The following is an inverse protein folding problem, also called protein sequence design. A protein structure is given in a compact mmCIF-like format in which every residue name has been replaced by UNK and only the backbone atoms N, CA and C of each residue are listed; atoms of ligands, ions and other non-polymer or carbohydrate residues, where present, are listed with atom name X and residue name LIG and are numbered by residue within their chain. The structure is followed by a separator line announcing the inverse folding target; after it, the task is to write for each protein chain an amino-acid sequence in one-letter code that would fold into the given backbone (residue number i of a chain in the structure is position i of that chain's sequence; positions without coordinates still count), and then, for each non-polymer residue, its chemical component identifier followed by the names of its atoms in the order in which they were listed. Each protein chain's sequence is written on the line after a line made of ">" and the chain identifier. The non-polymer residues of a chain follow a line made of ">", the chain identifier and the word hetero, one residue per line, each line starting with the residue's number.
data_IF_158100316674
#
_entry.id   IF_158100316674
#
_cell.length_a   1.000
_cell.length_b   1.000
_cell.length_c   1.000
_cell.angle_alpha   90.00
_cell.angle_beta   90.00
_cell.angle_gamma   90.00
#
_symmetry.space_group_name_H-M   'P 1'
#
loop_
_entity.id
_entity.type
_entity.pdbx_description
1 polymer ?
#
# COMPACT_ATOMS: atom_id res chain seq x y z
N UNK A 1 -0.36 -16.25 -3.77
CA UNK A 1 -1.36 -17.69 -5.00
C UNK A 1 -1.11 -18.54 -4.43
N UNK A 2 -2.10 -19.41 -3.98
CA UNK A 2 -2.04 -20.71 -3.25
C UNK A 2 -2.87 -21.40 -3.79
N UNK A 3 -2.53 -22.94 -4.05
CA UNK A 3 -3.55 -24.29 -4.43
C UNK A 3 -4.19 -24.69 -3.51
N UNK A 4 -5.50 -25.38 -3.93
CA UNK A 4 -6.20 -25.75 -3.42
C UNK A 4 -6.47 -26.59 -1.98
N UNK A 5 -4.89 -27.03 -1.95
CA UNK A 5 -4.99 -27.66 -0.92
C UNK A 5 -3.27 -27.13 0.32
N UNK A 6 -3.44 -25.69 0.41
CA UNK A 6 -2.41 -25.31 1.09
C UNK A 6 -2.87 -24.22 1.98
N UNK A 7 -2.82 -24.54 3.41
CA UNK A 7 -3.81 -24.02 4.97
C UNK A 7 -2.10 -23.54 5.28
N UNK A 8 -2.03 -22.27 5.62
CA UNK A 8 -1.36 -21.72 6.49
C UNK A 8 -1.48 -21.76 8.06
N UNK A 9 -0.48 -22.52 8.22
CA UNK A 9 -0.31 -23.10 9.74
C UNK A 9 0.26 -21.86 10.49
N UNK A 10 -0.05 -22.37 12.12
CA UNK A 10 0.62 -21.41 13.06
C UNK A 10 2.55 -21.29 12.86
N UNK A 11 3.14 -22.19 11.93
CA UNK A 11 4.22 -22.51 11.72
C UNK A 11 4.67 -21.38 10.65
N UNK A 12 4.45 -20.65 10.16
CA UNK A 12 4.94 -19.30 9.21
C UNK A 12 4.99 -18.25 10.18
N UNK A 13 4.24 -17.67 10.84
CA UNK A 13 4.45 -17.00 11.54
C UNK A 13 5.71 -16.77 12.45
N UNK A 14 5.95 -17.98 13.23
CA UNK A 14 7.19 -18.16 13.63
C UNK A 14 8.34 -18.28 12.75
N UNK A 15 8.64 -18.41 11.62
CA UNK A 15 9.98 -18.16 11.03
C UNK A 15 9.61 -16.56 10.91
N UNK A 16 8.90 -16.14 10.48
CA UNK A 16 9.00 -14.29 10.50
C UNK A 16 9.75 -13.88 12.01
N UNK A 17 9.42 -14.09 13.20
CA UNK A 17 9.44 -13.75 14.18
C UNK A 17 11.09 -13.83 14.38
N UNK A 18 11.50 -15.27 14.09
CA UNK A 18 13.42 -15.86 13.63
C UNK A 18 13.88 -15.17 12.73
N UNK A 19 13.35 -14.83 11.56
CA UNK A 19 14.26 -13.81 10.53
C UNK A 19 14.16 -11.92 11.51
N UNK A 20 13.31 -11.54 12.19
CA UNK A 20 13.41 -10.28 12.91
C UNK A 20 14.99 -10.51 13.91
N UNK A 21 14.96 -11.51 14.20
CA UNK A 21 16.34 -11.96 15.60
C UNK A 21 17.54 -11.83 14.69
N UNK A 22 17.70 -12.48 13.41
CA UNK A 22 18.65 -12.92 13.31
C UNK A 22 19.13 -11.61 12.05
N UNK A 23 18.55 -11.12 11.08
CA UNK A 23 18.33 -9.76 9.94
C UNK A 23 18.53 -8.71 10.88
N UNK A 24 18.55 -8.43 12.25
CA UNK A 24 19.37 -7.16 13.20
C UNK A 24 18.29 -5.98 12.32
N UNK A 25 16.76 -6.53 12.60
CA UNK A 25 16.23 -5.38 11.88
C UNK A 25 15.19 -4.80 13.51
N UNK A 26 14.75 -3.84 13.35
CA UNK A 26 13.74 -2.78 14.81
C UNK A 26 12.49 -3.84 14.80
N UNK A 27 12.01 -4.28 15.85
CA UNK A 27 10.85 -4.68 16.44
C UNK A 27 10.44 -3.78 16.81
N UNK A 28 9.15 -3.65 15.84
CA UNK A 28 8.31 -2.09 15.64
C UNK A 28 6.85 -2.68 16.38
N UNK A 29 6.44 -3.63 16.23
CA UNK A 29 5.09 -4.18 16.84
C UNK A 29 4.66 -4.02 17.92
N UNK A 30 3.92 -3.73 18.51
CA UNK A 30 3.20 -3.75 19.83
C UNK A 30 2.08 -4.27 19.83
N UNK A 31 1.97 -5.35 21.34
CA UNK A 31 0.95 -6.27 21.30
C UNK A 31 -0.57 -5.70 21.62
N UNK A 32 -0.53 -4.14 21.88
CA UNK A 32 -1.42 -3.27 21.99
C UNK A 32 -1.48 -1.94 21.69
N UNK A 33 -2.46 -1.20 20.95
CA UNK A 33 -1.99 0.01 20.78
C UNK A 33 -2.50 0.78 22.19
N UNK A 34 -2.72 0.67 23.00
CA UNK A 34 -3.27 1.56 24.04
C UNK A 34 -2.37 1.04 25.68
N UNK A 35 -1.91 -0.28 25.67
CA UNK A 35 -0.60 -0.84 26.64
C UNK A 35 0.90 -0.57 25.99
N UNK A 36 0.72 -0.51 24.56
CA UNK A 36 2.13 -0.32 24.09
C UNK A 36 2.91 -1.72 24.31
N UNK A 37 2.44 -2.13 24.67
CA UNK A 37 3.99 -3.37 25.40
C UNK A 37 4.51 -3.84 23.51
N UNK A 38 5.72 -4.29 23.37
CA UNK A 38 6.31 -4.44 22.04
C UNK A 38 6.49 -6.07 22.34
N UNK A 39 5.92 -6.30 20.93
CA UNK A 39 5.24 -8.12 20.98
C UNK A 39 7.17 -8.78 21.11
N UNK A 40 8.37 -8.04 20.75
CA UNK A 40 9.80 -8.17 20.64
C UNK A 40 10.13 -9.38 19.70
N UNK A 41 9.06 -9.24 18.85
CA UNK A 41 9.26 -10.10 17.18
C UNK A 41 8.53 -9.64 16.53
N UNK A 42 7.97 -8.45 16.11
CA UNK A 42 7.52 -7.75 15.02
C UNK A 42 6.48 -8.68 14.76
N UNK A 43 5.64 -9.78 15.05
CA UNK A 43 4.15 -10.12 15.29
C UNK A 43 3.04 -9.98 15.89
N UNK A 44 2.13 -10.02 15.23
CA UNK A 44 1.84 -10.56 13.83
C UNK A 44 1.99 -9.95 12.94
N UNK A 45 2.30 -10.82 11.59
CA UNK A 45 2.14 -10.60 10.57
C UNK A 45 0.93 -10.38 9.66
N UNK A 46 0.65 -9.51 8.90
CA UNK A 46 -0.74 -9.50 8.16
C UNK A 46 -0.53 -10.23 6.75
N UNK A 47 -1.52 -11.52 6.58
CA UNK A 47 -1.37 -12.12 5.59
C UNK A 47 -2.39 -11.76 4.77
N UNK A 48 -2.34 -11.72 3.18
CA UNK A 48 -3.61 -11.77 2.62
C UNK A 48 -3.07 -12.57 1.44
N UNK A 49 -4.04 -13.93 0.88
CA UNK A 49 -4.11 -15.02 0.19
C UNK A 49 -4.81 -14.93 -0.95
N UNK A 50 -4.77 -15.54 -1.90
CA UNK A 50 -5.76 -15.55 -3.29
C UNK A 50 -5.27 -16.96 -3.87
N UNK A 51 -6.20 -17.84 -3.22
CA UNK A 51 -6.70 -19.18 -3.98
C UNK A 51 -6.48 -19.09 -6.12
N UNK A 52 -5.66 -19.85 -6.59
CA UNK A 52 -5.31 -20.06 -7.88
C UNK A 52 -5.22 -21.14 -7.84
N UNK A 53 -5.68 -21.46 -9.60
CA UNK A 53 -5.59 -22.89 -9.96
C UNK A 53 -3.96 -23.50 -10.56
N UNK A 54 -3.43 -24.10 -10.26
CA UNK A 54 -2.08 -24.99 -10.55
C UNK A 54 -1.33 -25.17 -8.87
N UNK A 55 -0.15 -25.71 -9.12
CA UNK A 55 0.10 -26.52 -8.53
C UNK A 55 1.55 -25.61 -7.61
N UNK A 56 1.97 -24.19 -7.87
CA UNK A 56 2.67 -23.36 -7.41
C UNK A 56 2.61 -22.57 -5.95
N UNK A 57 3.29 -22.03 -5.61
CA UNK A 57 3.26 -20.94 -4.60
C UNK A 57 3.84 -19.92 -4.30
N UNK A 58 3.66 -18.57 -4.92
CA UNK A 58 3.91 -17.04 -5.22
C UNK A 58 4.06 -16.48 -3.15
N UNK A 59 4.79 -16.15 -3.38
CA UNK A 59 5.45 -15.53 -1.70
C UNK A 59 5.77 -14.09 -2.18
N UNK A 60 4.70 -12.69 -1.54
CA UNK A 60 5.15 -11.74 -1.60
C UNK A 60 5.55 -11.32 -0.38
N UNK A 61 6.48 -10.33 0.32
CA UNK A 61 7.20 -9.91 1.31
C UNK A 61 7.02 -8.45 1.15
N UNK A 62 6.26 -7.82 1.78
CA UNK A 62 6.22 -6.44 2.00
C UNK A 62 6.40 -5.82 2.79
N UNK A 63 7.41 -5.37 3.71
CA UNK A 63 7.77 -4.92 4.76
C UNK A 63 7.60 -3.52 4.58
N UNK A 64 6.71 -2.95 5.50
CA UNK A 64 6.11 -1.79 5.37
C UNK A 64 6.10 -0.83 6.52
N UNK A 65 6.45 0.15 6.49
CA UNK A 65 7.10 1.05 7.43
C UNK A 65 5.51 1.92 8.09
N UNK A 66 5.48 2.10 9.35
CA UNK A 66 4.33 2.29 9.90
C UNK A 66 3.87 4.14 9.63
N UNK A 67 4.67 4.74 9.58
CA UNK A 67 4.94 6.45 8.77
C UNK A 67 3.91 6.06 7.36
N UNK A 68 4.35 5.39 6.87
CA UNK A 68 3.78 5.43 5.19
C UNK A 68 2.24 4.29 5.31
N UNK A 69 2.44 3.54 6.46
CA UNK A 69 0.89 3.14 6.78
C UNK A 69 -0.03 3.77 7.21
N UNK A 70 0.33 4.98 8.35
CA UNK A 70 -0.30 6.36 8.95
C UNK A 70 -1.19 7.64 7.94
N UNK A 71 -0.56 7.20 6.67
CA UNK A 71 -0.76 7.83 5.62
C UNK A 71 -1.88 7.59 4.60
N UNK A 72 -2.25 6.40 5.22
CA UNK A 72 -3.34 5.63 4.27
C UNK A 72 -4.48 6.42 4.98
N UNK A 73 -5.36 5.96 3.62
CA UNK A 73 -6.91 7.10 3.70
C UNK A 73 -7.81 5.95 3.21
N UNK A 74 -9.13 6.14 3.43
CA UNK A 74 -9.93 5.54 2.85
C UNK A 74 -11.49 6.55 2.73
N UNK A 75 -12.23 6.45 2.05
CA UNK A 75 -13.52 7.64 1.24
C UNK A 75 -14.44 6.40 0.28
N UNK A 76 -15.49 6.29 0.97
CA UNK A 76 -16.81 5.81 -0.19
C UNK A 76 -17.11 6.96 -0.79
N UNK A 77 -17.16 6.74 -2.36
CA UNK A 77 -17.72 7.78 -3.17
C UNK A 77 -19.00 7.44 -3.38
N UNK A 78 -19.95 8.48 -3.63
CA UNK A 78 -21.40 8.59 -4.21
C UNK A 78 -21.50 8.03 -5.33
N UNK A 79 -22.65 7.63 -5.25
CA UNK A 79 -22.83 6.99 -7.13
C UNK A 79 -22.53 7.98 -8.01
N UNK A 80 -22.75 9.32 -7.83
CA UNK A 80 -22.46 10.72 -8.35
C UNK A 80 -21.26 11.13 -8.37
N UNK A 81 -20.50 10.56 -7.73
CA UNK A 81 -18.96 11.44 -8.38
C UNK A 81 -18.43 10.26 -9.29
N UNK A 82 -17.83 10.18 -9.98
CA UNK A 82 -17.22 10.45 -10.92
C UNK A 82 -15.28 9.85 -11.31
N UNK A 83 -14.62 10.50 -12.26
CA UNK A 83 -13.29 10.10 -12.22
C UNK A 83 -12.97 11.24 -11.63
N UNK A 84 -13.67 12.36 -11.77
CA UNK A 84 -13.05 14.21 -11.09
C UNK A 84 -13.24 13.78 -9.63
N UNK A 85 -14.16 12.59 -8.92
CA UNK A 85 -14.68 12.60 -7.73
C UNK A 85 -13.19 11.55 -7.08
N UNK A 86 -13.23 10.94 -7.75
CA UNK A 86 -11.70 9.94 -7.19
C UNK A 86 -10.32 10.81 -7.38
N UNK A 87 -10.20 11.81 -8.43
CA UNK A 87 -8.80 12.50 -8.41
C UNK A 87 -8.62 13.90 -7.89
N UNK A 88 -10.05 14.33 -6.70
CA UNK A 88 -10.16 14.94 -6.03
C UNK A 88 -9.76 14.46 -4.48
N UNK A 89 -10.13 13.36 -4.08
CA UNK A 89 -9.64 12.91 -3.04
C UNK A 89 -8.48 12.55 -2.81
N UNK A 90 -7.74 12.09 -4.46
CA UNK A 90 -6.44 11.56 -3.73
C UNK A 90 -5.76 12.67 -4.08
N UNK A 91 -5.60 13.81 -4.51
CA UNK A 91 -4.95 14.93 -5.04
C UNK A 91 -5.14 16.09 -3.04
N UNK A 92 -6.45 16.20 -2.38
CA UNK A 92 -6.61 16.31 -1.38
C UNK A 92 -6.24 15.46 -0.46
N UNK A 93 -5.78 14.32 -0.72
CA UNK A 93 -4.99 13.23 0.26
C UNK A 93 -3.71 13.59 0.47
N UNK A 94 -3.27 13.77 -0.91
CA UNK A 94 -1.39 14.08 -0.94
C UNK A 94 -1.24 15.35 -0.32
N UNK A 95 -2.22 16.48 -0.53
CA UNK A 95 -1.68 17.81 0.06
C UNK A 95 -1.80 17.41 1.42
N UNK A 96 -2.92 16.76 1.79
CA UNK A 96 -2.93 16.10 3.56
C UNK A 96 -1.98 15.95 4.13
N UNK A 97 -1.13 14.59 3.64
CA UNK A 97 -0.28 14.14 3.86
C UNK A 97 0.90 14.87 3.75
N UNK A 98 1.60 16.18 3.05
CA UNK A 98 2.45 16.89 2.59
C UNK A 98 3.63 16.26 2.40
N UNK A 99 4.72 16.62 2.93
CA UNK A 99 5.92 16.11 3.30
C UNK A 99 6.27 14.94 3.91
N UNK A 100 4.80 13.81 4.42
CA UNK A 100 4.69 12.93 5.47
C UNK A 100 4.45 11.91 4.71
N UNK A 101 5.37 10.55 4.06
CA UNK A 101 6.02 10.68 5.34
C UNK A 101 7.62 10.13 4.35
N UNK A 102 8.30 11.27 3.78
CA UNK A 102 9.46 11.08 2.88
C UNK A 102 9.14 11.22 1.53
N UNK A 103 8.20 11.83 1.14
CA UNK A 103 8.35 12.04 -1.00
C UNK A 103 9.72 12.13 -1.11
N UNK A 104 9.87 11.75 -2.27
CA UNK A 104 8.95 11.21 -3.39
C UNK A 104 8.07 9.91 -3.26
N UNK A 105 6.67 9.58 -3.10
CA UNK A 105 5.90 8.69 -3.17
C UNK A 105 5.85 7.44 -3.98
N UNK A 106 5.40 6.66 -3.81
CA UNK A 106 4.60 5.77 -5.08
C UNK A 106 3.27 5.72 -4.09
N UNK A 107 2.16 5.83 -4.90
CA UNK A 107 0.77 5.65 -4.44
C UNK A 107 0.53 4.66 -5.12
N UNK A 108 -0.25 4.18 -4.45
CA UNK A 108 -1.00 2.64 -4.07
C UNK A 108 -2.76 2.94 -4.51
N UNK A 109 -3.43 3.12 -5.45
CA UNK A 109 -5.02 3.79 -5.17
C UNK A 109 -5.66 2.26 -5.55
N UNK A 110 -6.52 1.33 -4.57
CA UNK A 110 -7.49 0.80 -4.93
C UNK A 110 -8.68 1.50 -5.16
N UNK A 111 -9.64 1.07 -5.95
CA UNK A 111 -11.41 1.59 -6.52
C UNK A 111 -12.09 0.49 -6.40
N UNK A 112 -13.03 0.12 -5.65
CA UNK A 112 -14.21 -0.55 -5.80
C UNK A 112 -13.90 -1.45 -4.53
N UNK A 113 -14.74 -2.62 -4.66
CA UNK A 113 -15.03 -3.76 -3.73
C UNK A 113 -15.70 -2.95 -1.99
N UNK A 114 -15.70 -3.74 -1.22
CA UNK A 114 -15.78 -3.48 0.17
C UNK A 114 -14.31 -2.74 0.37
N UNK A 115 -14.70 -1.69 2.20
CA UNK A 115 -13.22 -1.24 2.79
C UNK A 115 -12.09 -1.83 2.49
N UNK A 116 -11.54 -3.14 3.79
CA UNK A 116 -11.25 -3.62 3.73
C UNK A 116 -10.57 -4.48 2.45
N UNK A 117 -11.09 -4.87 1.20
CA UNK A 117 -10.71 -5.43 0.13
C UNK A 117 -10.53 -3.95 -0.32
N UNK A 118 -11.00 -2.78 -0.82
CA UNK A 118 -9.94 -1.44 -1.61
C UNK A 118 -8.74 -0.97 -0.35
N UNK A 119 -8.77 -1.29 0.73
CA UNK A 119 -7.25 -1.13 1.07
C UNK A 119 -6.45 -2.48 0.99
N UNK A 120 -6.85 -3.14 0.82
CA UNK A 120 -5.91 -4.28 0.09
C UNK A 120 -5.32 -4.15 -1.38
N UNK A 121 -6.09 -3.78 -2.15
CA UNK A 121 -6.08 -3.40 -3.63
C UNK A 121 -5.25 -2.32 -3.28
N UNK A 122 -5.26 -1.12 -2.87
CA UNK A 122 -4.19 -0.35 -2.56
C UNK A 122 -2.76 -0.41 -2.49
N UNK A 123 -2.97 -1.39 -1.05
CA UNK A 123 -1.21 -1.85 -0.67
C UNK A 123 -0.47 -2.75 -1.91
N UNK A 124 -1.57 -3.74 -2.91
CA UNK A 124 -1.37 -4.45 -3.74
C UNK A 124 -0.76 -3.72 -4.93
N UNK A 125 -1.32 -2.82 -5.09
CA UNK A 125 -0.95 -1.69 -6.16
C UNK A 125 0.65 -1.51 -5.96
N UNK A 126 1.18 -1.47 -4.75
CA UNK A 126 2.43 -0.91 -4.46
C UNK A 126 3.24 -1.93 -4.75
N UNK A 127 3.06 -2.99 -5.01
CA UNK A 127 3.95 -3.85 -5.40
C UNK A 127 4.20 -4.70 -7.23
N UNK A 128 3.42 -3.61 -7.61
CA UNK A 128 3.49 -3.72 -9.38
C UNK A 128 5.40 -2.89 -9.80
N UNK A 129 5.92 -3.40 -10.90
CA UNK A 129 6.98 -2.94 -11.39
C UNK A 129 7.07 -1.39 -11.83
N UNK A 130 7.85 -0.80 -11.44
CA UNK A 130 8.26 0.77 -11.83
C UNK A 130 7.98 1.29 -13.04
N UNK A 131 7.39 2.41 -13.97
CA UNK A 131 6.72 2.53 -15.08
C UNK A 131 6.42 1.42 -15.37
N UNK A 132 5.44 0.55 -15.39
CA UNK A 132 4.36 0.09 -15.80
C UNK A 132 3.02 0.49 -15.31
N UNK A 133 2.39 0.48 -16.15
CA UNK A 133 0.89 1.30 -16.48
C UNK A 133 -0.38 0.18 -16.18
N UNK A 134 -1.47 0.40 -15.57
CA UNK A 134 -2.55 -0.15 -15.60
C UNK A 134 -2.50 -0.74 -17.37
N UNK A 135 -2.87 -2.68 -17.41
CA UNK A 135 -3.59 -2.69 -18.92
C UNK A 135 -5.20 -2.31 -19.45
N UNK A 136 -5.92 -1.54 -18.13
CA UNK A 136 -6.88 -0.90 -19.04
C UNK A 136 -6.78 0.63 -19.17
N UNK A 137 -7.35 1.09 -20.14
CA UNK A 137 -6.67 2.39 -21.06
C UNK A 137 -7.18 3.54 -20.14
N UNK A 138 -8.31 3.16 -19.33
CA UNK A 138 -9.06 3.92 -18.68
C UNK A 138 -8.08 4.27 -17.36
N UNK A 139 -7.58 3.35 -16.76
CA UNK A 139 -7.06 3.51 -15.49
C UNK A 139 -5.73 4.13 -15.79
N UNK A 140 -4.99 3.80 -17.17
CA UNK A 140 -3.48 4.20 -17.51
C UNK A 140 -3.72 5.97 -17.48
N UNK A 141 -4.99 6.34 -17.97
CA UNK A 141 -5.09 7.69 -18.45
C UNK A 141 -4.95 8.20 -16.68
N UNK A 142 -5.90 7.76 -16.16
CA UNK A 142 -6.03 8.17 -14.63
C UNK A 142 -4.42 8.34 -13.78
N UNK A 143 -3.55 7.25 -14.09
CA UNK A 143 -2.50 7.23 -13.28
C UNK A 143 -1.65 8.18 -14.00
N UNK A 144 -1.59 8.76 -15.16
CA UNK A 144 -0.82 9.18 -16.05
C UNK A 144 -1.27 10.75 -15.48
N UNK A 145 -3.07 11.40 -16.01
CA UNK A 145 -2.96 12.51 -15.40
C UNK A 145 -3.05 12.89 -13.59
N UNK A 146 -3.12 12.01 -12.67
CA UNK A 146 -2.90 12.39 -10.96
C UNK A 146 -1.12 12.35 -11.18
N UNK A 147 -0.53 11.83 -11.82
CA UNK A 147 1.13 11.58 -11.99
C UNK A 147 1.35 13.68 -12.15
N UNK A 148 0.73 14.11 -13.26
CA UNK A 148 1.22 15.31 -13.80
C UNK A 148 0.41 16.24 -12.03
N UNK A 149 -0.69 15.62 -12.28
CA UNK A 149 -1.32 16.86 -11.50
C UNK A 149 -0.60 17.00 -9.99
N UNK A 150 -0.33 15.99 -9.74
CA UNK A 150 0.77 15.71 -8.27
C UNK A 150 2.47 16.38 -8.67
N UNK A 151 2.36 16.44 -9.49
CA UNK A 151 3.94 16.86 -9.83
C UNK A 151 3.35 18.43 -9.91
N UNK A 152 2.41 19.11 -9.86
CA UNK A 152 2.16 20.48 -9.66
C UNK A 152 1.47 20.63 -8.49
N UNK A 153 1.30 19.80 -7.61
CA UNK A 153 1.16 20.28 -6.31
C UNK A 153 2.28 21.17 -5.59
N UNK A 154 3.69 20.66 -5.73
CA UNK A 154 4.95 21.97 -5.51
C UNK A 154 5.32 20.74 -4.29
N UNK A 155 4.44 20.00 -3.51
CA UNK A 155 5.20 19.67 -2.22
C UNK A 155 6.58 19.06 -1.96
N UNK A 156 6.85 18.17 -3.67
CA UNK A 156 8.39 17.95 -3.67
C UNK A 156 8.87 17.20 -2.42
N UNK A 157 10.36 17.01 -2.64
CA UNK A 157 11.12 15.90 -1.78
C UNK A 157 10.87 16.43 -0.25
N UNK A 158 11.16 15.65 0.31
CA UNK A 158 10.62 15.79 1.98
C UNK A 158 9.30 17.25 2.36
N UNK A 159 8.40 17.49 1.30
CA UNK A 159 7.97 18.39 1.31
C UNK A 159 8.48 19.95 1.39
N UNK A 160 9.63 19.96 1.07
CA UNK A 160 10.62 21.45 0.63
C UNK A 160 10.35 21.88 -0.56
N UNK A 161 9.85 21.49 -1.48
CA UNK A 161 9.45 22.28 -2.75
C UNK A 161 9.80 21.67 -4.09
N UNK A 162 9.17 21.89 -5.04
CA UNK A 162 9.62 21.42 -6.71
C UNK A 162 8.67 20.05 -6.93
N UNK A 163 9.32 19.18 -8.47
CA UNK A 163 8.18 18.21 -9.04
C UNK A 163 8.83 16.79 -9.13
N UNK A 164 9.19 16.90 -8.08
CA UNK A 164 10.08 15.33 -7.80
C UNK A 164 8.77 13.80 -7.25
N UNK A 165 8.11 13.74 -7.91
CA UNK A 165 6.56 12.39 -7.81
C UNK A 165 7.40 11.60 -9.09
N UNK A 166 7.66 10.44 -8.73
CA UNK A 166 8.22 9.47 -10.14
C UNK A 166 7.41 8.27 -10.47
N UNK A 167 6.09 7.74 -9.15
CA UNK A 167 5.51 6.69 -9.87
C UNK A 167 3.83 6.51 -9.43
N UNK A 168 3.19 6.23 -9.82
CA UNK A 168 1.89 5.76 -9.48
C UNK A 168 1.10 4.69 -10.28
N UNK A 169 0.44 3.65 -9.09
CA UNK A 169 -0.28 2.54 -9.86
C UNK A 169 -1.66 2.30 -8.98
N UNK A 170 -2.62 2.01 -9.78
CA UNK A 170 -4.12 1.62 -9.83
C UNK A 170 -4.36 0.38 -9.49
N UNK A 171 -5.24 -0.55 -8.71
CA UNK A 171 -5.45 -1.64 -8.75
C UNK A 171 -7.05 -1.43 -9.17
#
# INVERSE_FOLDING_TARGET
>A
MLGKDFLFSSRSIRVYGKAMKKGYLRKSMVADPLDRINTNDNTPAVLHTEIVEGDRVTITVMPKGGGSENMGTFKTLLPGDDIEGVKRFVLETVRHVGGNPCPPYIIGIGIGGTMDHCAWMAKKALLRPIGEYNAKPLYAKLEAELLDEVNNTGIGPLGMGGTCYRSWRTY
#
